data_IF_809581008143
#
_entry.id   IF_809581008143
#
_cell.length_a   1.000
_cell.length_b   1.000
_cell.length_c   1.000
_cell.angle_alpha   90.00
_cell.angle_beta   90.00
_cell.angle_gamma   90.00
#
_symmetry.space_group_name_H-M   'P 1'
#
loop_
_entity.id
_entity.type
_entity.pdbx_description
1 polymer ?
#
# COMPACT_ATOMS: atom_id res chain seq x y z
N UNK A 1 13.61 5.12 -37.46
CA UNK A 1 14.78 5.80 -36.15
C UNK A 1 13.60 5.95 -34.66
N UNK A 2 12.55 6.22 -34.86
CA UNK A 2 11.89 6.26 -33.48
C UNK A 2 11.39 5.11 -32.80
N UNK A 3 11.15 3.90 -33.78
CA UNK A 3 11.38 2.45 -33.04
C UNK A 3 11.96 2.01 -32.25
N UNK A 4 13.25 2.52 -32.32
CA UNK A 4 14.53 1.72 -31.52
C UNK A 4 14.24 2.59 -30.18
N UNK A 5 13.85 4.05 -30.26
CA UNK A 5 13.87 4.51 -28.59
C UNK A 5 12.93 3.92 -28.47
N UNK A 6 11.36 3.63 -28.73
CA UNK A 6 10.79 2.68 -28.26
C UNK A 6 10.83 1.42 -27.23
N UNK A 7 11.53 0.87 -28.10
CA UNK A 7 12.18 -1.05 -27.80
C UNK A 7 13.37 -0.29 -26.68
N UNK A 8 13.93 0.53 -26.42
CA UNK A 8 14.97 1.19 -25.61
C UNK A 8 14.28 1.55 -24.48
N UNK A 9 13.31 2.26 -24.32
CA UNK A 9 12.37 2.61 -22.71
C UNK A 9 11.42 0.94 -22.68
N UNK A 10 11.22 0.58 -23.58
CA UNK A 10 10.55 -0.80 -22.82
C UNK A 10 11.70 -1.67 -22.38
N UNK A 11 13.19 -2.02 -22.74
CA UNK A 11 13.75 -2.73 -22.10
C UNK A 11 14.51 -2.63 -20.79
N UNK A 12 14.24 -1.02 -20.87
CA UNK A 12 14.42 0.19 -19.10
C UNK A 12 13.57 -0.32 -18.23
N UNK A 13 12.39 -0.53 -18.48
CA UNK A 13 11.11 -0.79 -18.07
C UNK A 13 11.00 -2.19 -17.28
N UNK A 14 12.24 -3.11 -17.81
CA UNK A 14 12.22 -4.59 -17.27
C UNK A 14 13.53 -4.86 -16.46
N UNK A 15 13.97 -3.46 -15.51
CA UNK A 15 14.58 -3.58 -14.47
C UNK A 15 13.87 -4.58 -13.35
N UNK A 16 13.98 -5.49 -12.92
CA UNK A 16 13.43 -5.85 -11.62
C UNK A 16 13.04 -4.63 -10.28
N UNK A 17 12.26 -5.09 -10.01
CA UNK A 17 11.57 -4.31 -8.66
C UNK A 17 12.72 -4.12 -8.19
N UNK A 18 13.69 -2.85 -8.26
CA UNK A 18 14.64 -2.40 -7.12
C UNK A 18 13.58 -2.31 -6.05
N UNK A 19 13.41 -3.34 -5.06
CA UNK A 19 13.11 -3.33 -4.10
C UNK A 19 14.04 -2.47 -3.41
N UNK A 20 13.95 -1.26 -2.72
CA UNK A 20 14.90 -0.19 -2.33
C UNK A 20 15.54 -0.83 -1.44
N UNK A 21 17.23 -0.97 -1.76
CA UNK A 21 18.03 -1.81 -0.58
C UNK A 21 17.50 -1.06 0.80
N UNK A 22 17.02 -2.11 1.57
CA UNK A 22 16.51 -2.28 3.31
C UNK A 22 16.82 -0.81 3.21
N UNK A 23 15.94 0.24 2.97
CA UNK A 23 16.58 1.90 3.35
C UNK A 23 16.33 2.14 4.65
N UNK A 24 17.26 2.77 5.63
CA UNK A 24 17.20 2.58 6.63
C UNK A 24 16.28 3.90 7.90
N UNK A 25 15.62 3.78 6.66
CA UNK A 25 13.94 4.63 7.21
C UNK A 25 13.31 3.68 8.44
N UNK A 26 12.22 4.13 9.00
CA UNK A 26 11.74 3.64 10.08
C UNK A 26 10.44 3.15 9.29
N UNK A 27 10.06 1.88 8.84
CA UNK A 27 9.38 0.90 7.98
C UNK A 27 8.73 -0.18 9.33
N UNK A 28 7.51 0.50 9.78
CA UNK A 28 7.11 -0.70 10.96
C UNK A 28 6.49 -1.97 10.35
N UNK A 29 6.64 -2.58 10.97
CA UNK A 29 5.86 -3.91 10.37
C UNK A 29 4.53 -3.69 10.42
N UNK A 30 3.80 -3.40 8.83
CA UNK A 30 2.39 -3.23 8.89
C UNK A 30 1.14 -4.10 10.14
N UNK A 31 1.10 -5.15 10.42
CA UNK A 31 0.86 -5.94 11.19
C UNK A 31 0.77 -5.32 12.82
N UNK A 32 2.09 -5.25 13.00
CA UNK A 32 2.21 -4.35 14.18
C UNK A 32 1.77 -3.39 14.64
N UNK A 33 1.66 -2.24 13.04
CA UNK A 33 1.30 -1.03 13.07
C UNK A 33 -0.26 -1.26 13.48
N UNK A 34 -0.93 -1.89 12.84
CA UNK A 34 -2.20 -2.23 12.59
C UNK A 34 -3.09 -2.82 13.95
N UNK A 35 -2.37 -3.58 14.63
CA UNK A 35 -2.86 -3.82 16.50
C UNK A 35 -2.84 -3.01 16.99
N UNK A 36 -1.88 -2.24 16.95
CA UNK A 36 -1.75 -0.73 18.14
C UNK A 36 -2.77 0.43 17.63
N UNK A 37 -3.04 0.33 16.08
CA UNK A 37 -3.89 1.73 15.72
C UNK A 37 -5.37 1.03 15.21
N UNK A 38 -5.75 0.35 15.80
CA UNK A 38 -7.51 -0.13 15.22
C UNK A 38 -8.18 0.86 14.86
N UNK A 39 -7.80 2.47 14.57
CA UNK A 39 -8.69 3.47 14.10
C UNK A 39 -7.55 4.39 13.69
N UNK A 40 -7.37 5.01 12.62
CA UNK A 40 -6.63 5.63 12.16
C UNK A 40 -7.46 6.52 11.20
N UNK A 41 -7.09 8.28 10.96
CA UNK A 41 -7.82 8.67 10.60
C UNK A 41 -6.24 9.46 9.59
N UNK A 42 -7.35 9.56 7.87
CA UNK A 42 -6.56 10.03 6.62
C UNK A 42 -6.30 11.95 7.24
N UNK A 43 -4.54 12.22 7.33
CA UNK A 43 -4.09 13.03 7.43
C UNK A 43 -4.07 14.23 6.00
N UNK A 44 -3.51 13.29 5.24
CA UNK A 44 -3.20 13.71 3.75
C UNK A 44 -3.12 12.53 2.70
N UNK A 45 -3.89 12.94 2.01
CA UNK A 45 -4.60 11.66 0.62
C UNK A 45 -3.56 12.01 -0.37
N UNK A 46 -3.26 11.06 -1.23
CA UNK A 46 -2.04 11.14 -2.41
C UNK A 46 -3.45 11.56 -3.52
N UNK A 47 -4.42 10.77 -3.30
CA UNK A 47 -5.81 11.08 -4.14
C UNK A 47 -6.36 12.33 -4.27
N UNK A 48 -6.72 13.19 -5.11
CA UNK A 48 -8.04 14.41 -4.96
C UNK A 48 -9.00 13.85 -4.85
N UNK A 49 -9.60 13.64 -3.66
CA UNK A 49 -10.80 13.65 -3.48
C UNK A 49 -12.17 14.81 -2.80
N UNK A 50 -12.08 15.31 -3.78
CA UNK A 50 -13.42 16.22 -3.50
C UNK A 50 -14.43 16.45 -2.43
N UNK A 51 -14.88 15.25 -2.10
CA UNK A 51 -16.19 15.13 -1.54
C UNK A 51 -16.17 14.32 -0.15
N UNK A 52 -15.04 13.93 0.25
CA UNK A 52 -14.08 13.42 1.49
C UNK A 52 -14.09 14.39 2.27
N UNK A 53 -14.81 14.85 3.38
CA UNK A 53 -14.64 15.53 4.45
C UNK A 53 -13.65 14.79 5.50
N UNK A 54 -13.75 13.71 5.64
CA UNK A 54 -12.92 12.74 7.06
C UNK A 54 -12.61 11.69 5.67
N UNK A 55 -11.75 10.63 5.84
CA UNK A 55 -11.14 8.99 5.70
C UNK A 55 -10.78 8.83 6.97
N UNK A 56 -11.48 7.32 7.49
CA UNK A 56 -10.57 6.75 8.37
C UNK A 56 -10.68 5.31 8.20
N UNK A 57 -9.88 4.68 8.60
CA UNK A 57 -9.68 3.17 8.15
C UNK A 57 -9.74 2.84 9.87
N UNK A 58 -10.52 1.49 9.98
CA UNK A 58 -10.92 0.99 10.93
C UNK A 58 -10.57 -0.86 10.93
N UNK A 59 -9.30 -1.16 11.59
CA UNK A 59 -8.94 -2.39 11.72
C UNK A 59 -9.46 -3.79 12.75
N UNK A 60 -10.18 -4.66 12.48
CA UNK A 60 -10.76 -5.79 13.59
C UNK A 60 -10.71 -6.86 12.46
N UNK A 61 -10.73 -8.27 13.54
CA UNK A 61 -10.67 -9.38 12.69
C UNK A 61 -12.46 -9.55 13.20
N UNK A 62 -12.81 -10.07 12.03
CA UNK A 62 -13.77 -11.14 12.43
C UNK A 62 -14.00 -12.30 11.78
N UNK A 63 -15.32 -13.06 12.57
CA UNK A 63 -15.19 -14.31 12.46
C UNK A 63 -16.46 -14.52 11.50
N UNK A 64 -16.22 -15.88 10.88
CA UNK A 64 -17.57 -16.11 9.90
C UNK A 64 -17.24 -17.93 9.97
N UNK A 65 -17.99 -18.42 10.78
CA UNK A 65 -18.19 -19.80 11.27
C UNK A 65 -17.27 -20.05 11.81
N UNK A 66 -16.16 -21.06 11.58
CA UNK A 66 -14.50 -21.55 12.27
C UNK A 66 -13.57 -20.99 11.89
N UNK A 67 -13.81 -19.77 11.05
CA UNK A 67 -12.61 -18.50 10.27
C UNK A 67 -12.59 -17.68 10.94
N UNK A 68 -11.48 -17.33 11.03
CA UNK A 68 -10.82 -15.72 11.54
C UNK A 68 -10.68 -14.87 10.54
N UNK A 69 -10.89 -14.18 10.30
CA UNK A 69 -10.60 -13.12 8.92
C UNK A 69 -9.84 -11.71 9.74
N UNK A 70 -8.82 -11.27 8.65
CA UNK A 70 -8.76 -10.20 9.26
C UNK A 70 -9.30 -8.94 7.67
N UNK A 71 -9.87 -7.82 8.19
CA UNK A 71 -10.56 -7.58 7.17
C UNK A 71 -9.45 -6.81 5.76
N UNK A 72 -7.95 -7.05 5.87
CA UNK A 72 -6.65 -6.43 4.96
C UNK A 72 -6.54 -7.92 4.32
N UNK A 73 -6.73 -9.20 3.79
CA UNK A 73 -6.24 -10.35 3.59
C UNK A 73 -6.72 -10.37 2.22
N UNK A 74 -6.60 -9.63 0.75
CA UNK A 74 -7.25 -9.44 -0.73
C UNK A 74 -6.24 -10.91 -0.82
#
# INVERSE_FOLDING_TARGET
MIVIFFLGILHLSHTDPILPKKSGGDYPDANKVMEKLPQTYMLQSLGNFTNIICGYQEFYTSTKGEKTFRMYDF
#
